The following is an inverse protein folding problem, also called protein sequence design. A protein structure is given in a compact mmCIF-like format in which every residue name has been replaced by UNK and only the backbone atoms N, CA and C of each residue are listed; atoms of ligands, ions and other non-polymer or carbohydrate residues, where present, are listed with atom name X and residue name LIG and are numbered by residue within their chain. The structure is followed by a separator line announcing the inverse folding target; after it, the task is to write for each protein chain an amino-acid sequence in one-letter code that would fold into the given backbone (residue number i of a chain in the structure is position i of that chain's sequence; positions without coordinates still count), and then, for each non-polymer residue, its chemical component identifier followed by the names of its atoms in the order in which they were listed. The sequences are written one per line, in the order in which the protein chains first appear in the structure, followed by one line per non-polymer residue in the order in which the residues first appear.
data_IF_962447243578
#
_entry.id   IF_962447243578
#
_cell.length_a   1.000
_cell.length_b   1.000
_cell.length_c   1.000
_cell.angle_alpha   90.00
_cell.angle_beta   90.00
_cell.angle_gamma   90.00
#
_symmetry.space_group_name_H-M   'P 1'
#
loop_
_entity.id
_entity.type
_entity.pdbx_description
1 polymer ?
#
# COMPACT_ATOMS: atom_id res chain seq x y z
N UNK A 1 -10.55 27.24 6.05
CA UNK A 1 -9.60 26.24 5.34
C UNK A 1 -8.74 26.70 4.48
N UNK A 2 -7.44 25.83 4.48
CA UNK A 2 -6.83 25.54 3.42
C UNK A 2 -6.68 25.13 2.28
N UNK A 3 -7.84 23.91 2.97
CA UNK A 3 -8.00 22.47 2.14
C UNK A 3 -9.18 23.03 1.27
N UNK A 4 -8.93 22.63 -0.38
CA UNK A 4 -10.55 23.56 -0.93
C UNK A 4 -11.42 22.10 -1.29
N UNK A 5 -11.26 20.90 0.01
CA UNK A 5 -11.68 19.84 -0.61
C UNK A 5 -12.94 19.84 0.69
N UNK A 6 -12.30 20.64 1.92
CA UNK A 6 -13.52 20.91 2.99
C UNK A 6 -12.71 19.76 3.85
N UNK A 7 -12.47 18.89 3.83
CA UNK A 7 -11.99 17.41 4.58
C UNK A 7 -10.99 17.69 5.54
N UNK A 8 -10.05 18.85 5.85
CA UNK A 8 -9.00 18.71 6.32
C UNK A 8 -9.51 20.17 7.45
N UNK A 9 -10.01 20.84 8.75
CA UNK A 9 -10.10 21.51 9.27
C UNK A 9 -8.92 22.39 9.26
N UNK A 10 -7.39 22.03 9.05
CA UNK A 10 -6.65 23.14 9.19
C UNK A 10 -5.35 22.53 8.42
N UNK A 11 -4.27 23.73 7.99
CA UNK A 11 -3.39 22.95 7.25
C UNK A 11 -2.11 22.20 8.08
N UNK A 12 -2.09 22.23 9.10
CA UNK A 12 -1.99 21.68 10.13
C UNK A 12 -2.82 19.70 9.81
N UNK A 13 -3.55 19.73 10.01
CA UNK A 13 -4.27 18.10 9.41
C UNK A 13 -4.23 18.32 8.25
N UNK A 14 -3.80 18.91 7.17
CA UNK A 14 -3.11 18.29 5.65
C UNK A 14 -2.44 18.00 5.77
N UNK A 15 -1.44 18.68 6.51
CA UNK A 15 0.35 18.31 6.60
C UNK A 15 0.38 17.12 7.16
N UNK A 16 -0.04 16.64 8.24
CA UNK A 16 -0.03 15.34 8.62
C UNK A 16 -0.31 14.09 7.94
N UNK A 17 -1.50 14.80 7.56
CA UNK A 17 -2.10 13.33 6.23
C UNK A 17 -1.51 13.18 5.29
N UNK A 18 -0.42 14.66 4.61
CA UNK A 18 0.37 14.30 3.76
C UNK A 18 1.61 13.26 4.29
N UNK A 19 2.08 13.80 5.26
CA UNK A 19 3.64 13.14 6.00
C UNK A 19 3.38 11.51 6.33
N UNK A 20 1.52 11.22 6.70
CA UNK A 20 1.35 10.18 6.13
C UNK A 20 1.17 8.96 5.31
N UNK A 21 0.96 10.19 4.05
CA UNK A 21 1.19 9.53 2.83
C UNK A 21 2.31 8.99 2.30
N UNK A 22 3.34 10.33 2.42
CA UNK A 22 4.83 10.09 2.30
C UNK A 22 5.17 8.65 2.96
N UNK A 23 5.17 8.52 4.31
CA UNK A 23 5.55 7.16 5.41
C UNK A 23 4.91 5.54 4.37
N UNK A 24 3.42 6.11 3.93
CA UNK A 24 2.79 4.82 3.53
C UNK A 24 2.92 4.57 2.51
N UNK A 25 2.78 5.60 1.70
CA UNK A 25 3.09 5.31 -0.19
C UNK A 25 4.31 5.65 -0.40
N UNK A 26 4.84 6.51 -0.16
CA UNK A 26 6.30 6.58 -0.36
C UNK A 26 6.25 8.32 -0.99
N UNK A 27 5.19 9.15 -1.22
CA UNK A 27 5.19 10.21 -1.64
C UNK A 27 3.85 11.12 -1.55
N UNK A 28 3.73 11.99 -1.62
CA UNK A 28 2.32 12.50 -1.75
C UNK A 28 2.02 14.08 -2.20
N UNK A 29 0.60 14.30 -2.79
CA UNK A 29 0.78 15.18 -3.92
C UNK A 29 0.03 16.34 -3.32
N UNK A 30 0.26 17.85 -3.74
CA UNK A 30 -0.66 18.78 -2.72
C UNK A 30 -0.62 19.60 -4.06
N UNK A 31 -1.68 19.50 -4.28
CA UNK A 31 -2.20 20.67 -5.90
C UNK A 31 -2.13 22.22 -5.20
N UNK A 32 -1.68 23.11 -6.02
CA UNK A 32 -1.93 24.71 -5.34
C UNK A 32 -3.08 24.77 -6.34
N UNK A 33 -4.37 25.19 -5.92
CA UNK A 33 -5.47 25.62 -6.96
C UNK A 33 -5.68 27.16 -6.62
N UNK A 34 -5.81 28.28 -7.52
CA UNK A 34 -5.50 29.40 -7.67
C UNK A 34 -7.05 29.74 -7.78
N UNK A 35 -8.01 29.99 -7.07
CA UNK A 35 -9.03 30.63 -7.35
C UNK A 35 -9.21 31.68 -6.62
N UNK A 36 -9.63 33.02 -7.64
CA UNK A 36 -9.96 34.29 -6.80
C UNK A 36 -11.50 34.33 -5.32
N UNK A 37 -12.13 33.12 -5.68
CA UNK A 37 -13.41 32.93 -4.64
C UNK A 37 -12.93 32.14 -3.18
N UNK A 38 -11.26 31.85 -3.27
CA UNK A 38 -10.89 31.27 -2.15
C UNK A 38 -10.36 32.55 -1.18
N UNK A 39 -10.52 32.01 0.34
CA UNK A 39 -10.43 33.09 1.55
C UNK A 39 -9.22 34.31 1.16
N UNK A 40 -7.72 32.84 0.27
CA UNK A 40 -6.50 34.19 -0.06
C UNK A 40 -6.46 33.90 -1.46
N UNK A 41 -7.40 33.82 -1.95
CA UNK A 41 -7.08 33.62 -3.41
C UNK A 41 -6.42 31.88 -3.56
N UNK A 42 -6.05 31.33 -3.41
CA UNK A 42 -4.81 30.21 -3.24
C UNK A 42 -6.05 28.99 -2.57
N UNK A 43 -5.82 27.87 -2.48
CA UNK A 43 -5.89 26.66 -2.02
C UNK A 43 -5.15 25.67 -1.97
N UNK A 44 -5.13 24.38 -1.27
CA UNK A 44 -4.42 23.39 -1.31
C UNK A 44 -5.53 21.91 -1.73
N UNK A 45 -5.13 20.97 -2.47
CA UNK A 45 -5.93 19.88 -2.51
C UNK A 45 -5.02 18.83 -2.69
N UNK A 46 -4.96 17.91 -1.61
CA UNK A 46 -3.86 16.76 -1.27
C UNK A 46 -4.30 15.46 -2.25
N UNK A 47 -3.87 15.14 -3.06
CA UNK A 47 -3.83 14.16 -3.60
C UNK A 47 -2.93 12.98 -3.28
N UNK A 48 -3.62 11.56 -3.85
CA UNK A 48 -2.84 10.34 -3.58
C UNK A 48 -2.26 10.20 -4.35
N UNK A 49 -1.05 9.56 -4.01
CA UNK A 49 0.50 9.01 -4.96
C UNK A 49 -0.46 8.19 -6.42
N UNK A 50 -1.59 7.41 -6.42
CA UNK A 50 -1.82 6.80 -7.22
C UNK A 50 -2.68 7.62 -8.38
N UNK A 51 -2.80 8.93 -8.38
CA UNK A 51 -3.15 9.92 -9.19
C UNK A 51 -2.03 10.21 -10.32
N UNK A 52 -1.08 9.48 -10.06
CA UNK A 52 0.18 10.13 -11.28
C UNK A 52 0.24 8.56 -11.48
N UNK A 53 -0.23 8.08 -12.62
CA UNK A 53 0.10 7.15 -13.95
C UNK A 53 1.50 6.82 -13.38
N UNK A 54 1.75 5.58 -13.18
CA UNK A 54 2.94 4.76 -13.09
C UNK A 54 3.00 4.38 -14.08
N UNK A 55 2.29 3.76 -14.90
CA UNK A 55 2.59 3.05 -16.38
C UNK A 55 2.54 4.45 -17.89
N UNK A 56 2.81 5.21 -17.40
CA UNK A 56 2.74 6.64 -18.18
C UNK A 56 4.49 7.15 -18.70
N UNK A 57 4.66 6.55 -19.47
CA UNK A 57 6.68 6.61 -19.99
C UNK A 57 6.48 7.08 -21.10
N UNK A 58 6.78 8.18 -21.66
CA UNK A 58 7.16 8.66 -22.92
C UNK A 58 7.64 9.57 -23.35
N UNK A 59 8.68 10.18 -24.46
CA UNK A 59 9.42 11.25 -24.78
C UNK A 59 8.62 12.05 -25.75
N UNK A 60 8.59 12.94 -25.19
CA UNK A 60 7.89 14.52 -25.98
C UNK A 60 8.38 15.14 -26.76
N UNK A 61 7.63 15.64 -28.03
CA UNK A 61 8.56 16.15 -28.98
C UNK A 61 9.06 17.33 -28.40
N UNK A 62 8.94 18.08 -27.72
CA UNK A 62 9.57 19.17 -26.81
C UNK A 62 11.06 18.82 -26.32
N UNK A 63 11.17 17.57 -26.34
CA UNK A 63 12.82 16.80 -25.93
C UNK A 63 12.65 16.80 -24.24
N UNK A 64 11.21 16.68 -23.64
CA UNK A 64 10.95 16.20 -22.33
C UNK A 64 10.95 14.92 -22.13
N UNK A 65 10.75 14.13 -20.81
CA UNK A 65 10.74 12.99 -20.85
C UNK A 65 9.34 12.91 -19.99
N UNK A 66 8.58 11.86 -19.87
CA UNK A 66 7.68 11.70 -19.08
C UNK A 66 7.74 10.07 -18.41
N UNK A 67 8.34 10.24 -16.77
CA UNK A 67 8.37 8.83 -15.78
C UNK A 67 7.34 9.07 -14.89
N UNK A 68 7.15 7.66 -15.18
CA UNK A 68 5.62 7.40 -14.43
C UNK A 68 4.66 8.97 -14.31
N UNK A 69 4.24 9.18 -14.81
CA UNK A 69 3.65 10.34 -15.06
C UNK A 69 4.30 11.31 -14.52
N UNK A 70 5.21 12.11 -14.00
CA UNK A 70 6.12 13.15 -14.30
C UNK A 70 6.76 13.26 -15.46
N UNK A 71 6.70 14.20 -15.41
CA UNK A 71 7.21 15.04 -17.16
C UNK A 71 8.68 16.22 -16.46
N UNK A 72 9.58 15.36 -16.93
CA UNK A 72 11.10 16.30 -16.68
C UNK A 72 11.73 16.38 -17.79
N UNK A 73 12.31 17.61 -17.65
CA UNK A 73 13.53 18.64 -18.32
C UNK A 73 14.72 17.95 -18.93
N UNK A 74 15.50 18.57 -19.39
CA UNK A 74 16.95 17.32 -20.01
C UNK A 74 17.65 17.30 -18.70
N UNK A 75 17.27 18.69 -17.83
CA UNK A 75 18.44 18.55 -16.21
C UNK A 75 17.32 17.86 -15.27
N UNK A 76 16.70 16.65 -15.26
CA UNK A 76 15.87 16.66 -14.42
C UNK A 76 14.81 16.96 -13.28
N UNK A 77 14.22 17.94 -14.03
CA UNK A 77 13.57 18.86 -13.16
C UNK A 77 11.99 18.57 -13.05
N UNK A 78 11.42 18.30 -12.28
CA UNK A 78 9.79 18.50 -12.89
C UNK A 78 8.86 19.61 -13.51
N UNK A 79 8.91 19.61 -14.69
CA UNK A 79 8.09 20.57 -15.09
C UNK A 79 6.79 20.32 -15.30
N UNK A 80 6.05 19.44 -14.95
CA UNK A 80 4.41 18.86 -15.14
C UNK A 80 4.21 17.64 -14.77
N UNK A 81 3.05 17.23 -13.85
CA UNK A 81 2.80 16.14 -13.54
C UNK A 81 1.10 15.87 -14.54
N UNK A 82 1.12 14.38 -14.66
CA UNK A 82 0.23 13.70 -15.51
C UNK A 82 -0.38 13.17 -14.58
N UNK A 83 -1.89 13.86 -13.88
CA UNK A 83 -2.62 13.28 -12.92
C UNK A 83 -4.11 13.20 -13.47
N UNK A 84 -4.44 11.79 -12.83
CA UNK A 84 -5.62 11.15 -13.43
C UNK A 84 -6.68 11.79 -12.47
N UNK A 85 -7.60 12.11 -13.31
CA UNK A 85 -8.86 13.13 -12.45
C UNK A 85 -9.65 12.31 -11.77
N UNK A 86 -9.76 10.53 -11.87
CA UNK A 86 -10.51 10.10 -11.15
C UNK A 86 -9.57 8.98 -10.54
N UNK A 87 -9.73 8.31 -9.02
CA UNK A 87 -8.69 7.70 -8.60
C UNK A 87 -9.30 6.53 -9.14
N UNK A 88 -7.87 5.21 -9.28
CA UNK A 88 -8.09 4.36 -10.30
C UNK A 88 -9.27 3.06 -9.26
N UNK A 89 -9.20 3.09 -8.25
CA UNK A 89 -10.01 2.32 -6.99
C UNK A 89 -11.62 2.86 -7.52
N UNK A 90 -12.25 3.47 -8.34
CA UNK A 90 -13.15 3.92 -8.42
C UNK A 90 -13.42 3.51 -9.84
N UNK A 91 -14.14 2.40 -9.99
CA UNK A 91 -14.14 1.35 -11.09
C UNK A 91 -15.54 1.36 -11.94
N UNK A 92 -16.41 1.93 -10.98
CA UNK A 92 -17.78 2.52 -11.48
C UNK A 92 -18.19 4.00 -12.61
N UNK A 93 -17.11 4.59 -12.46
CA UNK A 93 -16.65 5.74 -13.81
C UNK A 93 -15.68 5.78 -14.68
N UNK A 94 -15.39 4.49 -14.84
CA UNK A 94 -13.96 4.06 -15.50
C UNK A 94 -14.80 4.70 -16.80
N UNK A 95 -15.39 5.61 -17.60
CA UNK A 95 -15.20 5.78 -19.20
C UNK A 95 -14.39 6.42 -19.43
N UNK A 96 -14.04 7.29 -18.67
CA UNK A 96 -12.73 8.36 -18.97
C UNK A 96 -11.90 8.61 -18.12
N UNK A 97 -10.42 7.87 -18.61
CA UNK A 97 -9.24 8.01 -17.58
C UNK A 97 -8.59 9.22 -18.29
N UNK A 98 -9.11 10.31 -17.97
CA UNK A 98 -8.60 11.79 -18.23
C UNK A 98 -7.49 12.06 -17.52
N UNK A 99 -6.38 12.14 -17.88
CA UNK A 99 -5.22 12.85 -17.48
C UNK A 99 -5.12 14.18 -17.70
N UNK A 100 -4.84 14.72 -16.85
CA UNK A 100 -4.65 16.21 -16.78
C UNK A 100 -3.46 16.27 -16.55
N UNK A 101 -3.11 17.59 -17.25
CA UNK A 101 -1.18 18.29 -17.26
C UNK A 101 -1.54 19.25 -16.19
N UNK A 102 -0.51 18.97 -14.65
CA UNK A 102 -0.70 20.13 -14.09
C UNK A 102 0.52 20.18 -13.88
N UNK A 103 0.95 22.09 -14.41
CA UNK A 103 2.23 22.35 -14.17
C UNK A 103 2.88 22.28 -12.68
N UNK A 104 4.78 22.12 -12.55
CA UNK A 104 5.07 21.88 -11.49
C UNK A 104 4.73 22.82 -10.06
N UNK A 105 4.77 24.41 -11.23
CA UNK A 105 4.44 25.60 -10.41
C UNK A 105 3.34 25.38 -9.39
N UNK A 106 2.39 24.40 -10.11
CA UNK A 106 1.20 24.35 -8.95
C UNK A 106 1.05 22.72 -8.48
N UNK A 107 1.91 22.26 -8.04
CA UNK A 107 2.38 20.88 -7.71
C UNK A 107 3.30 21.61 -6.68
N UNK A 108 3.20 20.84 -5.97
CA UNK A 108 4.19 20.15 -4.36
C UNK A 108 4.19 18.51 -4.00
N UNK A 109 5.07 18.03 -4.59
CA UNK A 109 5.74 16.78 -4.85
C UNK A 109 6.32 16.30 -3.46
N UNK A 110 5.66 15.73 -2.58
CA UNK A 110 6.61 15.60 -1.18
C UNK A 110 6.93 14.51 -1.00
N UNK A 111 8.32 13.66 -1.08
CA UNK A 111 8.73 12.87 -1.09
C UNK A 111 10.50 12.91 -0.86
N UNK A 112 10.88 11.49 -0.20
CA UNK A 112 12.06 11.39 0.53
C UNK A 112 12.98 10.39 -0.73
N UNK A 113 13.91 11.46 -1.72
CA UNK A 113 15.02 10.68 -2.45
C UNK A 113 15.80 9.99 -1.67
N UNK A 114 15.74 8.71 -2.31
CA UNK A 114 16.92 7.67 -1.80
C UNK A 114 18.16 7.58 -3.24
N UNK A 115 17.60 8.27 -4.10
CA UNK A 115 18.76 7.82 -5.49
C UNK A 115 18.77 9.13 -6.22
N UNK A 116 19.16 10.01 -6.43
CA UNK A 116 19.69 10.74 -7.39
C UNK A 116 18.96 11.30 -8.49
N UNK A 117 18.48 10.68 -9.35
CA UNK A 117 17.44 9.99 -10.48
C UNK A 117 15.97 9.78 -10.37
N UNK A 118 15.60 9.59 -9.04
CA UNK A 118 14.62 9.24 -8.90
C UNK A 118 13.54 10.49 -8.70
N UNK A 119 12.26 10.08 -9.72
CA UNK A 119 11.36 11.21 -9.93
C UNK A 119 10.26 10.68 -8.78
N UNK A 120 9.43 9.08 -7.98
CA UNK A 120 8.76 9.15 -7.18
C UNK A 120 9.13 8.54 -6.00
N UNK A 121 8.37 8.66 -5.31
CA UNK A 121 8.74 8.26 -3.41
C UNK A 121 8.61 6.76 -3.58
N UNK A 122 9.51 6.59 -2.64
CA UNK A 122 8.72 4.83 -2.26
C UNK A 122 8.70 4.78 -0.75
N UNK A 123 8.07 3.70 -0.68
CA UNK A 123 7.02 3.66 0.85
C UNK A 123 8.17 3.05 1.65
N UNK A 124 8.14 3.84 2.92
CA UNK A 124 9.18 3.57 4.07
C UNK A 124 9.15 1.63 4.82
N UNK A 125 8.08 1.18 4.23
CA UNK A 125 7.55 -0.16 4.66
C UNK A 125 8.78 -0.79 3.79
N UNK A 126 8.60 -0.33 2.38
CA UNK A 126 9.05 -1.69 1.50
C UNK A 126 10.44 -2.39 1.89
N UNK A 127 11.23 -1.96 2.67
CA UNK A 127 11.93 -3.11 3.92
C UNK A 127 11.45 -4.46 4.33
N UNK A 128 10.57 -3.70 5.14
CA UNK A 128 9.25 -4.67 5.99
C UNK A 128 8.57 -5.52 5.23
N UNK A 129 8.51 -5.06 4.11
CA UNK A 129 7.04 -6.17 3.21
C UNK A 129 7.49 -7.36 3.47
N UNK A 130 8.11 -7.99 2.74
CA UNK A 130 8.94 -8.94 2.02
C UNK A 130 9.54 -9.89 3.72
N UNK A 131 9.55 -8.95 4.64
CA UNK A 131 9.83 -9.74 5.91
C UNK A 131 8.63 -10.17 7.20
N UNK A 132 7.81 -9.45 6.80
CA UNK A 132 5.94 -8.93 7.08
C UNK A 132 5.53 -10.34 6.37
N UNK A 133 5.63 -10.77 5.29
CA UNK A 133 5.24 -11.61 4.22
C UNK A 133 5.62 -13.35 5.16
N UNK A 134 6.76 -13.37 4.89
CA UNK A 134 7.68 -14.49 5.53
C UNK A 134 7.11 -14.73 7.35
N UNK A 135 7.10 -13.65 7.94
CA UNK A 135 6.95 -13.84 8.71
C UNK A 135 5.42 -14.45 9.06
N UNK A 136 4.29 -13.58 8.36
CA UNK A 136 2.95 -13.95 8.17
C UNK A 136 2.77 -15.79 7.85
N UNK A 137 3.46 -16.19 6.79
CA UNK A 137 3.67 -17.43 6.51
C UNK A 137 4.25 -18.96 7.43
N UNK A 138 4.91 -18.02 8.39
CA UNK A 138 5.32 -18.73 8.83
C UNK A 138 4.57 -19.20 10.34
N UNK A 139 4.10 -17.91 10.87
CA UNK A 139 3.01 -18.05 11.66
C UNK A 139 2.06 -18.51 11.70
N UNK A 140 1.30 -18.93 9.80
CA UNK A 140 0.49 -20.08 9.61
C UNK A 140 1.17 -21.19 9.94
N UNK A 141 2.04 -21.78 8.89
CA UNK A 141 2.77 -23.22 8.90
C UNK A 141 2.95 -23.87 10.36
N UNK A 142 3.51 -22.47 11.13
CA UNK A 142 3.47 -22.76 12.48
C UNK A 142 1.87 -23.39 13.86
N UNK A 143 1.10 -23.10 13.40
CA UNK A 143 -0.59 -22.82 13.49
C UNK A 143 -1.26 -24.67 13.09
N UNK A 144 -0.45 -24.25 11.77
CA UNK A 144 -1.20 -25.45 11.12
C UNK A 144 -0.24 -26.93 11.57
N UNK A 145 0.98 -27.15 11.94
CA UNK A 145 1.95 -27.91 12.46
C UNK A 145 1.31 -28.01 13.86
N UNK A 146 1.22 -27.34 14.98
CA UNK A 146 0.60 -27.46 16.14
C UNK A 146 -0.97 -28.25 16.14
N UNK A 147 -1.29 -27.44 15.30
CA UNK A 147 -2.78 -28.58 14.71
C UNK A 147 -2.94 -29.90 14.48
N UNK A 148 -2.35 -30.10 13.89
CA UNK A 148 -1.82 -31.68 13.54
C UNK A 148 -0.90 -32.41 14.60
N UNK A 149 -0.22 -31.78 15.15
CA UNK A 149 0.29 -32.11 16.36
C UNK A 149 -0.32 -32.51 17.38
N UNK A 150 -1.61 -31.74 17.77
CA UNK A 150 -2.80 -32.33 18.67
C UNK A 150 -3.39 -33.09 18.35
N UNK A 151 -3.91 -33.26 16.63
CA UNK A 151 -4.58 -34.43 16.19
C UNK A 151 -4.17 -35.51 16.52
N UNK A 152 -2.66 -35.88 16.40
CA UNK A 152 -2.21 -37.25 16.26
C UNK A 152 -1.64 -37.60 18.11
N UNK A 153 -1.37 -36.68 18.83
CA UNK A 153 -1.83 -36.92 20.27
C UNK A 153 -2.96 -37.16 20.55
N UNK A 154 -3.74 -37.20 20.16
CA UNK A 154 -5.28 -37.65 20.86
C UNK A 154 -5.71 -38.73 20.00
N UNK A 155 -4.94 -39.06 18.60
CA UNK A 155 -5.29 -40.20 17.88
C UNK A 155 -4.48 -41.76 18.85
N UNK A 156 -3.17 -41.39 19.09
CA UNK A 156 -2.35 -42.55 20.01
C UNK A 156 -2.80 -42.63 21.30
N UNK A 157 -3.56 -41.72 22.28
CA UNK A 157 -3.71 -42.21 23.14
C UNK A 157 -5.75 -42.87 22.95
N UNK A 158 -5.89 -42.19 21.93
CA UNK A 158 -7.13 -43.65 21.53
C UNK A 158 -6.75 -45.12 21.34
N UNK A 159 -5.62 -44.95 20.62
CA UNK A 159 -5.47 -46.16 20.42
C UNK A 159 -4.35 -47.30 21.53
N UNK A 160 -3.88 -46.76 22.39
CA UNK A 160 -2.89 -47.02 23.23
C UNK A 160 -4.36 -47.53 24.62
N UNK A 161 -5.48 -46.77 24.70
CA UNK A 161 -6.50 -47.47 25.56
C UNK A 161 -6.95 -48.98 25.00
N UNK A 162 -7.54 -48.19 23.43
CA UNK A 162 -7.84 -50.22 23.20
C UNK A 162 -7.06 -50.89 23.52
N UNK A 163 -5.55 -50.59 23.01
CA UNK A 163 -4.53 -51.91 23.31
C UNK A 163 -4.77 -52.67 24.72
N UNK A 164 -5.23 -51.56 25.36
CA UNK A 164 -4.71 -51.99 27.05
C UNK A 164 -6.37 -52.28 27.26
N UNK A 165 -7.41 -52.19 26.57
CA UNK A 165 -8.63 -52.96 26.87
C UNK A 165 -8.64 -54.58 26.26
N UNK A 166 -7.79 -55.19 25.01
CA UNK A 166 -7.91 -55.66 24.63
C UNK A 166 -6.68 -56.75 25.56
N UNK A 167 -5.80 -56.40 25.92
CA UNK A 167 -4.84 -56.97 26.54
C UNK A 167 -5.56 -57.20 28.07
N UNK A 168 -6.39 -56.54 28.62
CA UNK A 168 -7.41 -56.92 30.22
C UNK A 168 -7.93 -58.11 29.67
N UNK A 169 -8.81 -58.37 28.36
CA UNK A 169 -9.87 -59.12 27.86
C UNK A 169 -9.00 -60.15 27.55
N UNK A 170 -7.80 -60.45 26.82
CA UNK A 170 -7.09 -61.30 26.72
C UNK A 170 -6.78 -62.25 27.83
N UNK A 171 -6.21 -61.86 29.20
CA UNK A 171 -5.72 -61.96 30.03
C UNK A 171 -6.89 -62.32 30.94
N UNK A 172 -8.13 -62.17 30.80
CA UNK A 172 -9.65 -62.71 31.42
C UNK A 172 -10.05 -63.83 31.19
N UNK A 173 -9.46 -64.71 29.87
CA UNK A 173 -9.72 -65.96 29.34
C UNK A 173 -8.39 -66.80 29.60
N UNK A 174 -7.41 -67.12 29.73
CA UNK A 174 -6.74 -67.58 30.43
C UNK A 174 -6.65 -68.19 31.52
N UNK A 175 -7.43 -67.56 32.59
CA UNK A 175 -7.73 -67.78 33.97
C UNK A 175 -9.22 -69.29 34.14
N UNK A 176 -9.84 -69.53 33.01
CA UNK A 176 -10.85 -69.98 33.45
C UNK A 176 -10.20 -71.61 33.03
N UNK A 177 -9.71 -72.52 33.82
CA UNK A 177 -9.80 -74.16 33.58
C UNK A 177 -9.55 -74.58 34.84
#
# INVERSE_FOLDING_TARGET
TADITGRHRSLYALLRTAVRGVARDGEALVRIVRDRKLPYGIGLQLLESDRLDETLNSRLANGNTIRQGVEIDSALRAVAYHVRTAHPGENWRVTDNIVERVPASDMIHLFVPDRAEQVRGVTWFHAVILRGSIIHNFEEAAVTAAQIGASKVAALERDADVAQTTALMADGQASGT
#
